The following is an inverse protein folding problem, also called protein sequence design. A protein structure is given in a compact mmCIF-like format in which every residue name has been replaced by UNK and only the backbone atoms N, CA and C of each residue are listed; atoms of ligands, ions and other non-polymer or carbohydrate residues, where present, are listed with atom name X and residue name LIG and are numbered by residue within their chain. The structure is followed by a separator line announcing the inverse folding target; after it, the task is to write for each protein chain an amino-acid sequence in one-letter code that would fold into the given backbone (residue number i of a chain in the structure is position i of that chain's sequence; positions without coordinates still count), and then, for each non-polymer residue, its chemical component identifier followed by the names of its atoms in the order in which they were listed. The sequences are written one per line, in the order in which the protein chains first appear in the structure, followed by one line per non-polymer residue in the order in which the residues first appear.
data_IF_298666296848
#
_entry.id   IF_298666296848
#
_cell.length_a   1.000
_cell.length_b   1.000
_cell.length_c   1.000
_cell.angle_alpha   90.00
_cell.angle_beta   90.00
_cell.angle_gamma   90.00
#
_symmetry.space_group_name_H-M   'P 1'
#
loop_
_entity.id
_entity.type
_entity.pdbx_description
1 polymer ?
#
# COMPACT_ATOMS: atom_id res chain seq x y z
N UNK A 1 33.37 17.66 21.04
CA UNK A 1 33.20 16.54 20.45
C UNK A 1 32.37 16.56 19.61
N UNK A 2 31.57 17.14 18.17
CA UNK A 2 30.59 17.88 17.89
C UNK A 2 29.96 16.10 17.18
N UNK A 3 28.77 16.03 17.73
CA UNK A 3 28.08 14.80 16.77
C UNK A 3 27.31 15.64 15.69
N UNK A 4 27.46 15.36 15.07
CA UNK A 4 26.96 15.39 13.51
C UNK A 4 25.98 14.93 13.31
N UNK A 5 24.47 15.78 13.39
CA UNK A 5 23.15 15.53 13.29
C UNK A 5 23.36 14.42 12.27
N UNK A 6 22.48 13.24 12.32
CA UNK A 6 22.53 12.06 11.47
C UNK A 6 21.18 12.73 10.69
N UNK A 7 20.56 13.68 10.07
CA UNK A 7 19.48 14.21 9.16
C UNK A 7 18.42 13.07 8.98
N UNK A 8 19.13 11.53 8.47
CA UNK A 8 18.56 10.50 7.84
C UNK A 8 17.79 9.70 9.41
N UNK A 9 17.99 9.72 10.53
CA UNK A 9 17.70 9.22 11.54
C UNK A 9 15.82 9.05 11.39
N UNK A 10 16.06 8.03 12.35
CA UNK A 10 14.14 7.45 12.36
C UNK A 10 13.34 8.49 13.01
N UNK A 11 13.60 9.74 14.15
CA UNK A 11 13.42 10.25 14.31
C UNK A 11 12.44 11.48 12.83
N UNK A 12 13.23 11.70 12.26
CA UNK A 12 13.19 12.80 10.55
C UNK A 12 12.45 11.69 9.99
N UNK A 13 11.89 10.70 9.90
CA UNK A 13 11.42 9.79 9.06
C UNK A 13 9.81 9.57 9.90
N UNK A 14 8.67 10.11 8.84
CA UNK A 14 7.38 10.31 8.91
C UNK A 14 7.73 8.53 7.94
N UNK A 15 7.04 7.76 9.21
CA UNK A 15 5.95 6.20 8.35
C UNK A 15 4.66 6.75 8.62
N UNK A 16 4.67 6.13 6.89
CA UNK A 16 3.26 6.17 6.42
C UNK A 16 2.47 4.53 6.31
N UNK A 17 1.55 4.58 6.00
CA UNK A 17 0.80 2.86 5.69
C UNK A 17 1.68 1.95 5.28
N UNK A 18 2.73 2.50 4.18
CA UNK A 18 3.26 1.20 3.51
C UNK A 18 4.58 1.14 4.47
N UNK A 19 5.09 2.05 4.73
CA UNK A 19 6.20 1.50 5.64
C UNK A 19 5.54 1.08 6.96
N UNK A 20 4.94 1.51 7.73
CA UNK A 20 3.75 0.96 8.92
C UNK A 20 3.36 -0.46 8.84
N UNK A 21 3.31 -0.79 7.89
CA UNK A 21 2.77 -2.76 7.50
C UNK A 21 3.92 -3.13 7.42
N UNK A 22 5.11 -3.00 7.05
CA UNK A 22 6.53 -3.45 6.83
C UNK A 22 7.10 -3.55 8.36
N UNK A 23 7.58 -2.90 9.16
CA UNK A 23 7.46 -2.73 10.56
C UNK A 23 6.78 -3.47 11.54
N UNK A 24 5.44 -3.98 11.24
CA UNK A 24 5.05 -5.14 11.65
C UNK A 24 5.18 -5.86 12.29
N UNK A 25 5.05 -6.75 13.48
CA UNK A 25 5.78 -7.74 13.96
C UNK A 25 4.77 -8.57 13.64
N UNK A 26 3.58 -8.72 13.37
CA UNK A 26 1.94 -9.60 13.02
C UNK A 26 1.79 -9.34 11.79
N UNK A 27 0.97 -10.40 11.31
CA UNK A 27 -0.21 -10.12 10.01
C UNK A 27 -0.62 -9.14 9.93
N UNK A 28 -1.24 -8.26 9.14
CA UNK A 28 -1.86 -6.96 8.74
C UNK A 28 -2.30 -6.94 7.48
N UNK A 29 -3.70 -6.21 7.48
CA UNK A 29 -3.80 -5.90 6.60
C UNK A 29 -3.57 -4.39 5.77
N UNK A 30 -3.06 -3.98 4.45
CA UNK A 30 -3.05 -2.99 4.06
C UNK A 30 -3.88 -2.68 3.17
N UNK A 31 -5.07 -1.57 3.39
CA UNK A 31 -5.89 -1.23 2.28
C UNK A 31 -5.70 -0.09 1.48
N UNK A 32 -5.56 0.03 0.11
CA UNK A 32 -5.52 1.07 -0.44
C UNK A 32 -6.75 1.58 -1.25
N UNK A 33 -7.28 2.91 -0.96
CA UNK A 33 -8.59 3.02 -1.49
C UNK A 33 -8.76 3.62 -2.91
N UNK A 34 -9.27 3.51 -3.91
CA UNK A 34 -9.61 4.00 -5.42
C UNK A 34 -8.18 3.98 -5.61
N UNK A 35 -7.20 3.02 -6.14
CA UNK A 35 -6.31 2.57 -6.92
C UNK A 35 -6.14 3.45 -8.52
N UNK A 36 -7.14 3.60 -8.73
CA UNK A 36 -7.39 4.20 -9.90
C UNK A 36 -7.08 5.59 -9.95
N UNK A 37 -7.69 6.37 -8.73
CA UNK A 37 -6.71 7.57 -8.79
C UNK A 37 -5.18 7.96 -8.22
N UNK A 38 -4.85 6.89 -8.53
CA UNK A 38 -2.91 7.32 -8.16
C UNK A 38 -2.51 7.68 -9.54
N UNK A 39 -1.22 8.58 -9.15
CA UNK A 39 -0.62 8.40 -10.88
C UNK A 39 0.49 7.62 -11.01
N UNK A 40 1.07 7.06 -11.73
CA UNK A 40 1.66 6.68 -12.37
C UNK A 40 2.87 6.17 -11.38
N UNK A 41 3.33 7.00 -11.06
CA UNK A 41 4.79 6.82 -9.54
C UNK A 41 4.08 5.92 -8.66
N UNK A 42 3.22 5.91 -8.09
CA UNK A 42 2.77 5.53 -7.17
C UNK A 42 2.15 4.51 -7.64
N UNK A 43 1.59 3.83 -8.73
CA UNK A 43 1.42 2.33 -9.09
C UNK A 43 3.02 1.74 -9.05
N UNK A 44 3.94 2.22 -9.76
CA UNK A 44 5.30 1.88 -9.34
C UNK A 44 5.61 1.58 -8.21
N UNK A 45 5.66 2.30 -7.51
CA UNK A 45 6.14 2.38 -6.32
C UNK A 45 5.43 0.99 -5.37
N UNK A 46 4.20 0.84 -5.78
CA UNK A 46 3.01 -0.19 -5.23
C UNK A 46 3.21 -1.82 -6.06
N UNK A 47 3.70 -1.69 -7.41
CA UNK A 47 4.50 -2.52 -7.90
C UNK A 47 5.52 -3.36 -7.37
N UNK A 48 6.18 -2.59 -7.06
CA UNK A 48 7.64 -2.95 -6.65
C UNK A 48 7.57 -3.48 -4.88
N UNK A 49 6.81 -2.73 -4.07
CA UNK A 49 6.34 -3.14 -3.12
C UNK A 49 5.79 -4.46 -2.86
N UNK A 50 4.90 -4.48 -3.57
CA UNK A 50 4.25 -6.07 -3.60
C UNK A 50 4.82 -6.96 -4.54
N UNK A 51 5.87 -6.51 -4.91
CA UNK A 51 6.97 -8.12 -5.43
C UNK A 51 7.78 -8.84 -4.42
N UNK A 52 7.94 -7.91 -3.23
CA UNK A 52 8.94 -8.24 -2.19
C UNK A 52 8.48 -8.20 -0.75
N UNK A 53 7.45 -7.03 -0.76
CA UNK A 53 7.30 -6.28 0.93
C UNK A 53 8.41 -5.33 1.04
N UNK A 54 8.74 -4.52 0.54
CA UNK A 54 9.97 -4.49 0.96
C UNK A 54 9.90 -2.58 0.44
N UNK A 55 10.41 -1.68 0.85
CA UNK A 55 10.61 -0.61 0.36
C UNK A 55 12.34 -0.27 0.49
N UNK A 56 12.79 0.24 -0.55
CA UNK A 56 14.29 0.77 -0.48
C UNK A 56 14.20 2.52 -0.37
N UNK A 57 15.31 2.72 1.31
CA UNK A 57 15.06 3.77 1.61
C UNK A 57 16.50 4.45 1.32
N UNK A 58 16.60 5.54 0.27
CA UNK A 58 17.97 6.07 -0.09
C UNK A 58 18.59 6.58 1.20
N UNK A 59 20.09 5.83 1.74
CA UNK A 59 20.79 6.10 3.01
C UNK A 59 20.25 5.28 4.04
N UNK A 60 19.18 4.39 4.03
CA UNK A 60 18.85 3.78 4.93
C UNK A 60 18.57 2.04 4.51
N UNK A 61 18.70 1.92 3.66
CA UNK A 61 18.91 0.32 3.10
C UNK A 61 17.04 -0.01 2.72
N UNK A 62 17.40 -1.28 2.72
CA UNK A 62 16.08 -1.55 2.18
C UNK A 62 14.91 -2.42 3.65
N UNK A 63 14.08 -1.42 3.85
CA UNK A 63 13.16 -2.27 5.05
C UNK A 63 12.35 -3.41 4.35
N UNK A 64 12.56 -4.93 4.82
CA UNK A 64 11.23 -5.54 4.28
C UNK A 64 10.47 -6.23 5.37
N UNK A 65 9.25 -6.69 5.36
CA UNK A 65 8.36 -7.28 6.09
C UNK A 65 9.04 -8.59 6.43
N UNK A 66 8.89 -8.52 8.21
CA UNK A 66 8.82 -9.29 8.62
C UNK A 66 7.37 -10.79 8.66
N UNK A 67 6.79 -10.60 7.95
CA UNK A 67 5.31 -11.48 7.85
C UNK A 67 4.46 -10.59 6.06
N UNK A 68 4.51 -11.41 6.14
CA UNK A 68 3.80 -10.64 4.37
C UNK A 68 2.05 -10.05 5.13
N UNK A 69 1.80 -8.84 4.71
CA UNK A 69 0.16 -8.08 4.71
C UNK A 69 -0.50 -9.11 3.56
N UNK A 70 -1.93 -8.77 4.19
CA UNK A 70 -2.76 -9.07 2.96
C UNK A 70 -3.13 -7.81 2.53
N UNK A 71 -3.10 -7.56 1.27
CA UNK A 71 -3.25 -5.88 0.25
C UNK A 71 -4.67 -6.03 0.18
N UNK A 72 -5.41 -5.25 0.24
CA UNK A 72 -6.97 -4.85 -0.53
C UNK A 72 -6.52 -3.61 -1.28
N UNK A 73 -6.47 -4.00 -2.55
CA UNK A 73 -7.31 -2.33 -3.37
C UNK A 73 -8.47 -2.77 -3.69
N UNK A 74 -8.70 -1.28 -3.67
CA UNK A 74 -10.32 -1.04 -4.19
C UNK A 74 -10.26 -0.53 -5.34
N UNK A 75 -11.48 -0.10 -6.16
CA UNK A 75 -11.49 0.46 -7.48
C UNK A 75 -12.94 0.58 -7.96
N UNK A 76 -13.08 2.02 -8.18
CA UNK A 76 -14.28 2.54 -9.13
C UNK A 76 -14.04 2.17 -10.59
N UNK A 77 -13.18 1.94 -10.60
CA UNK A 77 -12.56 1.58 -12.52
C UNK A 77 -12.78 3.03 -13.38
N UNK A 78 -12.83 4.31 -12.78
CA UNK A 78 -12.80 5.49 -13.23
C UNK A 78 -11.54 5.94 -14.38
N UNK A 79 -10.35 4.60 -13.96
CA UNK A 79 -9.55 4.25 -15.16
C UNK A 79 -8.48 3.04 -14.76
N UNK A 80 -8.15 2.65 -16.29
CA UNK A 80 -7.63 1.31 -16.35
C UNK A 80 -5.93 1.22 -15.45
N UNK A 81 -6.40 0.28 -14.24
CA UNK A 81 -4.79 -0.06 -13.79
C UNK A 81 -3.93 -0.75 -14.65
N UNK A 82 -2.50 -0.38 -14.57
CA UNK A 82 -1.29 -0.30 -15.13
C UNK A 82 -1.45 -2.01 -15.59
N UNK A 83 -1.37 -2.97 -16.46
CA UNK A 83 -1.32 -4.81 -16.37
C UNK A 83 -0.22 -5.12 -15.79
N UNK A 84 0.48 -4.80 -15.42
CA UNK A 84 1.38 -5.20 -14.66
C UNK A 84 0.77 -5.53 -12.75
N UNK A 85 0.10 -3.99 -12.56
CA UNK A 85 -0.17 -4.65 -11.32
C UNK A 85 -1.75 -5.35 -11.20
N UNK A 86 -2.33 -5.41 -12.18
CA UNK A 86 -3.33 -6.20 -12.86
C UNK A 86 -3.04 -7.77 -12.60
N UNK A 87 -2.24 -7.98 -12.88
CA UNK A 87 -1.71 -9.31 -13.15
C UNK A 87 -1.22 -10.05 -11.75
N UNK A 88 -1.11 -8.80 -10.77
CA UNK A 88 -0.38 -9.18 -9.07
C UNK A 88 -1.74 -9.40 -8.24
N UNK A 89 -2.97 -9.49 -8.96
CA UNK A 89 -4.19 -8.92 -8.24
C UNK A 89 -5.06 -10.04 -8.56
N UNK A 90 -6.49 -10.63 -7.40
CA UNK A 90 -7.40 -11.44 -7.68
C UNK A 90 -8.30 -10.82 -7.65
N UNK A 91 -9.31 -10.99 -8.75
CA UNK A 91 -10.06 -9.52 -8.85
C UNK A 91 -11.47 -10.18 -8.39
N UNK A 92 -11.94 -9.31 -7.55
CA UNK A 92 -13.51 -9.49 -7.26
C UNK A 92 -14.29 -8.29 -7.36
N UNK A 93 -15.33 -8.41 -8.21
CA UNK A 93 -16.49 -7.63 -8.58
C UNK A 93 -17.59 -7.27 -7.27
N UNK A 94 -17.48 -6.50 -7.35
CA UNK A 94 -18.84 -6.14 -5.95
C UNK A 94 -19.85 -5.45 -6.74
N UNK A 95 -20.98 -6.04 -6.92
CA UNK A 95 -22.37 -5.19 -7.31
C UNK A 95 -22.88 -4.40 -6.33
N UNK A 96 -23.72 -2.83 -7.05
CA UNK A 96 -24.62 -2.33 -5.66
C UNK A 96 -25.85 -3.42 -5.12
N UNK A 97 -25.64 -2.77 -4.28
CA UNK A 97 -27.07 -3.34 -3.23
C UNK A 97 -28.03 -3.16 -3.84
N UNK A 98 -29.03 -4.25 -3.97
CA UNK A 98 -30.58 -3.94 -4.33
C UNK A 98 -30.79 -2.47 -2.86
N UNK A 99 -32.68 -2.36 -3.72
CA UNK A 99 -32.62 -1.29 -3.01
C UNK A 99 -33.54 -1.77 -1.55
N UNK A 100 -33.52 -2.73 -1.42
CA UNK A 100 -34.34 -3.58 -0.05
C UNK A 100 -32.85 -3.85 1.05
N UNK A 101 -31.87 -4.23 0.33
CA UNK A 101 -30.51 -4.63 1.26
C UNK A 101 -30.04 -2.64 1.60
N UNK A 102 -30.20 -2.24 0.54
CA UNK A 102 -29.92 -0.76 0.96
C UNK A 102 -30.79 0.29 2.12
N UNK A 103 -31.94 -0.29 1.87
CA UNK A 103 -32.78 0.24 2.92
C UNK A 103 -32.67 -0.23 4.73
N UNK A 104 -31.74 -1.34 4.18
CA UNK A 104 -31.73 -1.86 5.30
C UNK A 104 -30.61 -1.04 6.22
N UNK A 105 -30.08 -0.95 5.91
CA UNK A 105 -28.67 -0.13 6.50
C UNK A 105 -28.81 1.40 6.74
N UNK A 106 -29.84 1.95 6.78
CA UNK A 106 -29.84 3.77 7.01
C UNK A 106 -30.77 3.30 8.10
#
# INVERSE_FOLDING_TARGET
GEHEIDIYDDRFLIARPLLQVLKAPQQRVLLVDEIDRSDHEFEALLLEFLSDFQISIPERGTIRAEAQPIVVLTSNRTRELAEALRRRCVYHWIVYPDAEREAAII
#
